data_IF_931266733415
#
_entry.id   IF_931266733415
#
_cell.length_a   1.000
_cell.length_b   1.000
_cell.length_c   1.000
_cell.angle_alpha   90.00
_cell.angle_beta   90.00
_cell.angle_gamma   90.00
#
_symmetry.space_group_name_H-M   'P 1'
#
loop_
_entity.id
_entity.type
_entity.pdbx_description
1 polymer ?
#
# COMPACT_ATOMS: atom_id res chain seq x y z
N UNK A 1 7.22 -12.15 -0.80
CA UNK A 1 6.08 -11.55 -0.74
C UNK A 1 5.83 -10.39 0.04
N UNK A 2 5.12 -9.37 -0.50
CA UNK A 2 5.11 -7.88 -0.74
C UNK A 2 3.62 -7.51 -0.13
N UNK A 3 3.81 -6.84 1.25
CA UNK A 3 2.49 -7.00 2.07
C UNK A 3 2.31 -5.37 2.41
N UNK A 4 1.51 -4.79 2.32
CA UNK A 4 0.80 -3.18 2.51
C UNK A 4 -0.25 -3.17 3.16
N UNK A 5 -0.32 -2.74 4.30
CA UNK A 5 -1.05 -2.23 5.57
C UNK A 5 -2.00 -0.35 5.09
N UNK A 6 -2.71 0.22 4.99
CA UNK A 6 -3.18 1.56 4.60
C UNK A 6 -3.21 1.66 6.18
N UNK A 7 -3.44 0.84 7.03
CA UNK A 7 -3.42 1.49 8.48
C UNK A 7 -2.12 2.48 8.58
N UNK A 8 -0.74 2.10 8.14
CA UNK A 8 0.26 2.46 8.51
C UNK A 8 1.07 3.95 7.85
N UNK A 9 -0.55 4.05 6.67
CA UNK A 9 -0.83 5.24 6.19
C UNK A 9 -1.17 6.24 6.45
N UNK A 10 -2.91 5.69 6.66
CA UNK A 10 -3.52 6.21 6.84
C UNK A 10 -4.35 5.58 8.07
N UNK A 11 -4.39 6.18 9.37
CA UNK A 11 -4.50 5.68 10.74
C UNK A 11 -6.31 5.65 10.93
N UNK A 12 -6.47 4.32 11.29
CA UNK A 12 -7.93 3.79 11.39
C UNK A 12 -8.31 3.28 9.62
N UNK A 13 -7.57 2.95 8.80
CA UNK A 13 -7.96 2.14 8.21
C UNK A 13 -7.41 0.55 8.30
N UNK A 14 -8.34 -0.16 8.00
CA UNK A 14 -7.98 -1.81 8.27
C UNK A 14 -7.98 -2.80 6.57
N UNK A 15 -7.39 -2.34 5.80
CA UNK A 15 -7.54 -2.73 4.45
C UNK A 15 -5.93 -2.75 4.46
N UNK A 16 -5.47 -4.05 3.91
CA UNK A 16 -4.39 -4.50 3.76
C UNK A 16 -4.84 -5.57 2.10
N UNK A 17 -3.59 -5.39 1.41
CA UNK A 17 -3.00 -6.34 0.37
C UNK A 17 -1.31 -6.68 0.23
N UNK A 18 -1.41 -8.30 -0.28
CA UNK A 18 -0.15 -8.58 -0.38
C UNK A 18 -0.20 -9.37 -1.95
N UNK A 19 1.02 -9.00 -2.57
CA UNK A 19 1.62 -9.65 -3.97
C UNK A 19 2.46 -10.26 -3.99
N UNK A 20 3.21 -11.19 -5.08
CA UNK A 20 4.68 -11.12 -5.07
C UNK A 20 5.38 -10.33 -5.89
N UNK A 21 5.00 -9.52 -6.78
CA UNK A 21 5.47 -8.19 -7.24
C UNK A 21 4.83 -6.64 -6.74
N UNK A 22 5.84 -6.11 -6.26
CA UNK A 22 5.78 -4.81 -5.51
C UNK A 22 4.94 -3.67 -6.35
N UNK A 23 4.81 -3.72 -7.77
CA UNK A 23 4.39 -2.66 -8.71
C UNK A 23 2.30 -3.32 -8.33
N UNK A 24 1.95 -4.46 -8.03
CA UNK A 24 0.84 -4.70 -8.45
C UNK A 24 0.41 -4.18 -6.48
N UNK A 25 1.51 -4.25 -5.59
CA UNK A 25 1.10 -3.68 -4.25
C UNK A 25 0.73 -2.25 -4.16
N UNK A 26 1.71 -1.35 -4.60
CA UNK A 26 1.50 -0.17 -5.18
C UNK A 26 -0.06 0.42 -5.57
N UNK A 27 -0.14 -0.74 -7.18
CA UNK A 27 -1.41 -0.46 -7.95
C UNK A 27 -2.71 -0.32 -6.98
N UNK A 28 -2.50 -1.58 -6.50
CA UNK A 28 -3.97 -1.70 -5.34
C UNK A 28 -3.98 -1.10 -4.31
N UNK A 29 -2.98 -0.31 -3.30
CA UNK A 29 -3.14 0.65 -2.51
C UNK A 29 -3.46 2.05 -3.24
N UNK A 30 -2.63 2.36 -4.43
CA UNK A 30 -3.52 3.25 -5.21
C UNK A 30 -4.65 3.32 -5.26
N UNK A 31 -5.44 2.69 -6.30
CA UNK A 31 -7.01 2.17 -6.39
C UNK A 31 -8.02 2.66 -4.85
N UNK A 32 -7.15 1.42 -4.23
CA UNK A 32 -8.06 2.23 -2.71
C UNK A 32 -7.99 3.59 -1.71
N UNK A 33 -6.54 4.27 -2.37
CA UNK A 33 -7.02 5.32 -1.52
C UNK A 33 -7.72 6.51 -2.61
N UNK A 34 -7.56 6.10 -3.64
CA UNK A 34 -9.61 6.62 -4.54
C UNK A 34 -10.64 6.45 -4.42
N UNK A 35 -10.97 4.92 -3.87
CA UNK A 35 -12.22 4.61 -3.98
C UNK A 35 -12.78 4.76 -2.52
N UNK A 36 -11.62 4.86 -1.18
CA UNK A 36 -12.10 4.52 -0.10
C UNK A 36 -12.07 6.04 1.18
N UNK A 37 -10.85 6.57 0.71
CA UNK A 37 -10.01 7.72 0.75
C UNK A 37 -10.62 9.41 -0.10
N UNK A 38 -11.28 8.69 -0.79
CA UNK A 38 -11.58 9.87 -1.74
C UNK A 38 -10.32 10.27 -2.46
N UNK A 39 -9.10 9.92 -2.45
CA UNK A 39 -7.73 10.51 -3.06
C UNK A 39 -7.81 11.14 -4.34
N UNK A 40 -8.36 12.24 -5.10
CA UNK A 40 -8.46 12.39 -6.39
C UNK A 40 -7.23 12.55 -7.18
N UNK A 41 -5.91 13.46 -6.62
CA UNK A 41 -4.62 13.63 -6.92
C UNK A 41 -3.56 12.22 -6.51
N UNK A 42 -2.86 11.53 -6.66
CA UNK A 42 -1.60 10.67 -6.39
C UNK A 42 -0.71 11.46 -6.84
N UNK A 43 0.09 11.79 -5.87
CA UNK A 43 1.42 12.25 -5.90
C UNK A 43 2.78 11.34 -5.88
N UNK A 44 3.53 12.25 -6.51
CA UNK A 44 4.39 10.54 -6.69
C UNK A 44 5.56 10.32 -4.74
N UNK A 45 5.29 11.57 -4.18
CA UNK A 45 5.60 11.14 -2.13
C UNK A 45 4.72 10.22 -2.05
N UNK A 46 3.34 10.23 -2.04
CA UNK A 46 2.54 8.94 -2.04
C UNK A 46 2.88 8.16 -2.79
N UNK A 47 3.50 7.40 -3.61
CA UNK A 47 3.83 6.62 -3.86
C UNK A 47 4.86 6.08 -3.24
N UNK A 48 5.91 6.81 -3.18
CA UNK A 48 7.39 6.74 -2.65
C UNK A 48 6.78 6.30 -0.67
N UNK A 49 5.91 7.02 -0.47
CA UNK A 49 5.67 6.55 0.86
C UNK A 49 4.62 5.30 1.38
N UNK A 50 3.68 4.84 0.10
CA UNK A 50 3.75 3.34 0.14
C UNK A 50 4.13 2.46 0.08
N UNK A 51 5.58 2.55 -1.29
CA UNK A 51 6.72 1.82 -1.16
C UNK A 51 7.65 2.06 -0.03
N UNK A 52 7.85 2.46 0.95
CA UNK A 52 8.68 2.47 1.79
C UNK A 52 7.72 2.15 3.19
N UNK A 53 6.66 1.80 3.25
CA UNK A 53 5.88 1.03 4.15
C UNK A 53 5.59 -0.45 3.81
N UNK A 54 5.99 -0.96 2.23
CA UNK A 54 5.39 -2.05 1.96
C UNK A 54 6.48 -3.26 2.79
N UNK A 55 6.27 -3.76 3.45
CA UNK A 55 6.79 -5.14 4.06
C UNK A 55 7.36 -6.35 3.07
N UNK A 56 8.62 -6.48 3.19
CA UNK A 56 9.04 -7.97 2.27
C UNK A 56 8.81 -9.33 3.66
N UNK A 57 7.84 -9.91 3.37
CA UNK A 57 8.18 -11.04 3.96
C UNK A 57 8.53 -11.87 3.63
N UNK A 58 10.22 -11.62 4.13
CA UNK A 58 11.15 -12.84 4.13
C UNK A 58 10.31 -14.03 4.56
N UNK A 59 9.50 -15.00 4.40
CA UNK A 59 9.28 -16.23 5.21
C UNK A 59 10.04 -16.62 6.00
N UNK A 60 10.11 -16.74 7.52
CA UNK A 60 10.89 -16.88 8.46
C UNK A 60 10.57 -18.62 8.58
N UNK A 61 11.89 -19.24 8.44
CA UNK A 61 12.08 -20.71 7.73
C UNK A 61 10.93 -21.55 8.67
#
# INVERSE_FOLDING_TARGET
MKEFHCGSLVPGCDWHTRHEEEAEVIRRATEHLRQAHGETVIRESMIEAIRSRIASKKNAA
#
